data_IF_347016258678
#
_entry.id   IF_347016258678
#
_cell.length_a   1.000
_cell.length_b   1.000
_cell.length_c   1.000
_cell.angle_alpha   90.00
_cell.angle_beta   90.00
_cell.angle_gamma   90.00
#
_symmetry.space_group_name_H-M   'P 1'
#
loop_
_entity.id
_entity.type
_entity.pdbx_description
1 polymer ?
#
# COMPACT_ATOMS: atom_id res chain seq x y z
N UNK A 1 1.17 -10.42 -5.27
CA UNK A 1 2.47 -10.59 -4.54
C UNK A 1 2.34 -10.45 -2.88
N UNK A 2 2.92 -10.61 -1.67
CA UNK A 2 2.83 -10.71 -0.42
C UNK A 2 3.18 -9.74 -0.25
N UNK A 3 2.00 -8.45 0.45
CA UNK A 3 2.49 -7.62 1.18
C UNK A 3 3.20 -7.49 2.00
N UNK A 4 4.02 -8.70 2.95
CA UNK A 4 5.14 -8.99 3.66
C UNK A 4 6.29 -8.97 3.41
N UNK A 5 6.08 -9.24 1.88
CA UNK A 5 7.46 -9.41 0.86
C UNK A 5 7.66 -7.90 0.57
N UNK A 6 6.85 -6.84 -0.09
CA UNK A 6 7.46 -5.58 -0.20
C UNK A 6 7.74 -5.35 0.62
N UNK A 7 7.11 -5.24 1.71
CA UNK A 7 7.64 -4.50 3.04
C UNK A 7 8.97 -5.28 3.36
N UNK A 8 9.39 -6.69 3.73
CA UNK A 8 10.84 -6.81 3.59
C UNK A 8 11.67 -6.59 2.25
N UNK A 9 11.62 -6.27 1.10
CA UNK A 9 12.24 -5.91 0.42
C UNK A 9 12.80 -4.19 0.34
N UNK A 10 11.57 -3.69 1.05
CA UNK A 10 12.33 -2.06 1.42
C UNK A 10 13.11 -1.99 2.64
N UNK A 11 12.44 -3.00 3.38
CA UNK A 11 13.74 -3.12 4.66
C UNK A 11 14.87 -3.51 4.12
N UNK A 12 15.42 -4.40 3.13
CA UNK A 12 16.67 -4.91 2.89
C UNK A 12 17.48 -3.54 1.48
N UNK A 13 16.52 -2.71 1.14
CA UNK A 13 16.87 -1.48 0.13
C UNK A 13 17.10 -0.69 1.26
N UNK A 14 16.69 -0.55 2.30
CA UNK A 14 17.35 0.69 3.64
C UNK A 14 15.78 1.64 3.40
N UNK A 15 15.46 2.33 4.28
CA UNK A 15 14.11 3.09 3.85
C UNK A 15 14.70 4.31 3.91
N UNK A 16 15.95 4.48 4.73
CA UNK A 16 16.22 5.52 4.04
C UNK A 16 17.08 6.12 2.71
N UNK A 17 16.91 4.74 1.82
CA UNK A 17 17.38 5.17 0.39
C UNK A 17 15.84 5.39 -0.39
N UNK A 18 15.56 4.45 0.24
CA UNK A 18 14.13 4.07 -0.37
C UNK A 18 12.72 4.08 0.44
N UNK A 19 11.59 5.22 0.35
CA UNK A 19 10.23 4.98 1.03
C UNK A 19 10.02 3.76 0.80
N UNK A 20 9.00 2.82 2.15
CA UNK A 20 8.14 1.58 1.67
C UNK A 20 7.17 1.69 0.73
N UNK A 21 6.98 0.80 -0.08
CA UNK A 21 5.89 0.78 -0.56
C UNK A 21 4.88 0.28 0.09
N UNK A 22 3.71 1.57 0.94
CA UNK A 22 3.20 0.83 1.77
C UNK A 22 1.60 0.05 0.75
N UNK A 23 1.73 -0.96 1.78
CA UNK A 23 0.55 -2.01 1.36
C UNK A 23 -0.99 -1.09 1.41
N UNK A 24 -1.34 -0.99 0.61
CA UNK A 24 -3.15 -0.63 0.32
C UNK A 24 -3.87 -1.97 0.47
N UNK A 25 -5.05 -2.30 1.52
CA UNK A 25 -5.39 -2.83 1.54
C UNK A 25 -7.23 -2.11 2.07
N UNK A 26 -8.14 -2.95 1.52
CA UNK A 26 -9.69 -2.34 2.24
C UNK A 26 -9.96 -3.33 3.82
N UNK A 27 -10.57 -2.86 3.65
CA UNK A 27 -11.52 -3.19 5.26
C UNK A 27 -10.84 -2.78 6.64
N UNK A 28 -11.04 -3.60 7.65
CA UNK A 28 -10.49 -3.24 9.06
C UNK A 28 -8.85 -3.41 9.10
N UNK A 29 -8.32 -4.20 8.11
CA UNK A 29 -6.80 -4.41 8.41
C UNK A 29 -6.38 -2.50 7.61
N UNK A 30 -6.83 -2.30 6.22
CA UNK A 30 -6.53 -0.91 5.57
C UNK A 30 -6.91 -0.07 6.63
N UNK A 31 -7.85 0.03 7.41
CA UNK A 31 -8.01 1.19 8.46
C UNK A 31 -7.20 0.98 9.66
N UNK A 32 -6.83 -0.12 9.91
CA UNK A 32 -5.79 -0.30 10.92
C UNK A 32 -4.62 0.10 10.26
N UNK A 33 -4.06 -0.11 8.99
CA UNK A 33 -2.46 0.22 8.76
C UNK A 33 -1.89 1.82 8.37
N UNK A 34 -3.83 2.73 7.84
CA UNK A 34 -3.76 3.93 7.64
C UNK A 34 -3.72 4.89 8.89
N UNK A 35 -3.77 4.03 9.95
CA UNK A 35 -3.67 5.01 11.39
C UNK A 35 -2.07 4.93 11.89
N UNK A 36 -1.28 3.98 11.46
CA UNK A 36 -0.05 3.89 11.95
C UNK A 36 0.34 5.40 11.33
N UNK A 37 1.11 6.25 12.82
CA UNK A 37 1.97 7.19 12.29
C UNK A 37 3.50 7.15 11.44
N UNK A 38 3.47 7.69 10.65
CA UNK A 38 4.30 7.84 9.83
C UNK A 38 6.03 8.83 10.23
N UNK A 39 6.04 9.27 11.31
CA UNK A 39 7.25 9.91 11.37
C UNK A 39 8.17 9.23 11.51
N UNK A 40 8.63 7.88 12.14
CA UNK A 40 9.51 6.75 11.17
C UNK A 40 9.18 5.88 10.64
N UNK A 41 9.75 6.30 9.35
CA UNK A 41 9.72 4.83 8.34
C UNK A 41 9.86 3.47 8.69
N UNK A 42 11.39 3.51 9.59
CA UNK A 42 11.85 1.94 9.87
C UNK A 42 10.51 1.44 11.22
N UNK A 43 9.60 2.56 12.10
CA UNK A 43 9.30 2.23 13.03
C UNK A 43 7.76 2.18 12.12
N UNK A 44 7.42 2.52 11.38
CA UNK A 44 6.06 2.76 10.51
C UNK A 44 6.15 0.90 10.16
N UNK A 45 7.26 0.83 9.19
CA UNK A 45 7.56 -0.37 8.49
C UNK A 45 7.23 -1.47 9.23
N UNK A 46 7.87 -1.40 10.39
CA UNK A 46 7.91 -2.72 11.88
C UNK A 46 6.66 -2.77 12.02
N UNK A 47 5.72 -1.94 12.51
CA UNK A 47 4.45 -1.58 13.14
C UNK A 47 3.65 -2.35 11.61
N UNK A 48 3.58 -2.11 10.30
CA UNK A 48 2.77 -2.50 9.92
C UNK A 48 2.92 -3.82 9.39
N UNK A 49 4.51 -4.74 9.53
CA UNK A 49 5.36 -5.83 9.24
C UNK A 49 4.04 -6.64 10.47
N UNK A 50 4.35 -6.15 11.41
CA UNK A 50 3.65 -6.72 13.01
C UNK A 50 2.00 -7.05 12.53
N UNK A 51 1.73 -6.47 12.32
CA UNK A 51 0.03 -6.15 11.81
C UNK A 51 -0.02 -7.32 10.91
N UNK A 52 0.73 -7.54 9.77
CA UNK A 52 0.83 -8.07 8.77
C UNK A 52 0.91 -9.84 9.00
N UNK A 53 1.95 -9.68 9.56
CA UNK A 53 2.48 -11.04 10.14
C UNK A 53 1.58 -11.22 11.12
N UNK A 54 0.96 -10.88 12.33
CA UNK A 54 -0.40 -11.40 13.33
C UNK A 54 -1.30 -11.70 12.42
N UNK A 55 -1.83 -10.99 11.99
CA UNK A 55 -2.99 -11.62 10.89
C UNK A 55 -3.09 -12.74 10.10
N UNK A 56 -1.72 -12.83 9.37
CA UNK A 56 -1.44 -13.94 8.66
C UNK A 56 -1.16 -14.91 9.56
N UNK A 57 -0.60 -15.33 11.20
CA UNK A 57 -0.41 -16.25 11.94
C UNK A 57 -2.29 -16.57 12.64
N UNK A 58 -2.63 -15.23 12.14
CA UNK A 58 -4.35 -15.74 12.94
C UNK A 58 -4.78 -16.51 11.67
N UNK A 59 -4.54 -17.18 10.40
CA UNK A 59 -4.97 -17.32 9.08
C UNK A 59 -5.87 -16.41 8.33
N UNK A 60 -5.73 -14.97 8.56
CA UNK A 60 -6.57 -13.96 7.80
C UNK A 60 -5.50 -13.67 6.19
N UNK A 61 -5.90 -13.74 5.60
CA UNK A 61 -4.99 -13.62 3.99
C UNK A 61 -6.66 -11.85 3.38
N UNK A 62 -5.05 -10.63 3.73
CA UNK A 62 -6.02 -9.51 2.77
C UNK A 62 -5.65 -9.91 1.32
N UNK A 63 -7.51 -9.61 0.74
CA UNK A 63 -7.82 -8.80 -0.18
C UNK A 63 -6.55 -7.71 -0.77
N UNK A 64 -5.93 -8.01 -1.87
CA UNK A 64 -5.40 -6.72 -2.62
C UNK A 64 -6.13 -6.17 -3.38
N UNK A 65 -5.78 -4.46 -3.16
CA UNK A 65 -6.46 -3.91 -4.20
C UNK A 65 -5.42 -3.73 -5.65
N UNK A 66 -6.35 -4.21 -7.00
CA UNK A 66 -5.58 -4.29 -8.09
C UNK A 66 -6.04 -2.97 -8.27
N UNK A 67 -4.50 -1.82 -8.52
CA UNK A 67 -4.59 -0.80 -9.38
C UNK A 67 -5.07 -1.03 -10.71
N UNK A 68 -6.15 -1.32 -11.52
CA UNK A 68 -6.00 -0.76 -12.71
C UNK A 68 -6.35 0.06 -13.12
N UNK A 69 -5.20 0.46 -14.46
CA UNK A 69 -5.19 1.86 -14.71
C UNK A 69 -6.26 2.35 -15.12
N UNK A 70 -6.70 2.98 -14.54
CA UNK A 70 -7.73 4.34 -15.10
C UNK A 70 -8.62 4.66 -15.63
N UNK A 71 -9.15 4.35 -16.71
CA UNK A 71 -9.65 4.73 -18.54
C UNK A 71 -9.08 5.97 -18.41
N UNK A 72 -8.20 6.59 -18.99
CA UNK A 72 -7.77 7.82 -19.84
C UNK A 72 -9.39 8.29 -19.85
N UNK A 73 -9.68 9.44 -19.56
CA UNK A 73 -10.58 10.48 -19.80
C UNK A 73 -10.12 11.09 -21.14
N UNK A 74 -10.23 10.27 -22.54
CA UNK A 74 -10.53 10.91 -24.06
C UNK A 74 -11.22 11.20 -24.19
N UNK A 75 -11.23 12.55 -24.66
CA UNK A 75 -11.86 13.50 -25.63
C UNK A 75 -13.17 13.93 -25.32
N UNK A 76 -13.07 14.90 -24.49
CA UNK A 76 -13.58 15.99 -24.84
C UNK A 76 -13.11 17.02 -26.18
N UNK A 77 -13.68 16.72 -27.08
CA UNK A 77 -13.39 17.24 -28.39
C UNK A 77 -13.33 19.09 -27.73
N UNK A 78 -12.86 20.07 -28.32
CA UNK A 78 -13.48 21.48 -28.60
C UNK A 78 -14.58 21.97 -29.57
N UNK A 79 -15.35 22.19 -29.14
CA UNK A 79 -16.72 22.61 -29.41
C UNK A 79 -16.34 23.94 -30.39
N UNK A 80 -16.12 23.40 -31.88
CA UNK A 80 -15.99 24.23 -32.70
C UNK A 80 -17.19 25.53 -32.87
N UNK A 81 -17.12 26.86 -32.46
CA UNK A 81 -17.94 27.35 -32.70
C UNK A 81 -18.33 28.10 -34.11
N UNK A 82 -19.05 28.30 -34.50
CA UNK A 82 -19.19 28.64 -36.00
C UNK A 82 -20.51 29.31 -35.80
#
# INVERSE_FOLDING_TARGET
>A
MNPLASLATSTLLGTERRAPDWPMLEGALGTLLSRIPRDSEEKALLQAAGVLGTCQLAGFLPAKVEHGPAPAAEDALPEDSR
#
